data_IF_634550768469
#
_entry.id   IF_634550768469
#
_cell.length_a   1.000
_cell.length_b   1.000
_cell.length_c   1.000
_cell.angle_alpha   90.00
_cell.angle_beta   90.00
_cell.angle_gamma   90.00
#
_symmetry.space_group_name_H-M   'P 1'
#
loop_
_entity.id
_entity.type
_entity.pdbx_description
1 polymer ?
#
# COMPACT_ATOMS: atom_id res chain seq x y z
N UNK A 1 7.72 -16.25 20.70
CA UNK A 1 8.52 -16.32 19.31
C UNK A 1 8.64 -15.22 18.98
N UNK A 2 9.44 -15.33 17.83
CA UNK A 2 10.62 -14.21 17.11
C UNK A 2 9.75 -13.28 16.24
N UNK A 3 9.80 -12.06 16.20
CA UNK A 3 9.18 -11.22 15.86
C UNK A 3 9.00 -11.14 14.61
N UNK A 4 7.48 -11.14 13.69
CA UNK A 4 7.79 -11.00 12.12
C UNK A 4 7.33 -9.05 11.64
N UNK A 5 8.32 -8.72 10.85
CA UNK A 5 8.42 -7.85 10.47
C UNK A 5 7.69 -7.54 8.77
N UNK A 6 7.33 -6.59 8.11
CA UNK A 6 6.92 -6.32 6.54
C UNK A 6 8.21 -5.04 6.72
N UNK A 7 7.71 -4.69 5.37
CA UNK A 7 8.36 -3.51 4.57
C UNK A 7 7.69 -2.76 4.13
N UNK A 8 7.10 -1.59 4.14
CA UNK A 8 6.11 -0.67 3.81
C UNK A 8 6.85 0.57 2.85
N UNK A 9 6.79 0.90 1.38
CA UNK A 9 7.23 1.84 1.04
C UNK A 9 5.63 2.88 0.78
N UNK A 10 5.85 3.64 0.81
CA UNK A 10 5.19 5.08 0.57
C UNK A 10 5.00 6.09 0.11
N UNK A 11 4.28 6.94 -1.14
CA UNK A 11 4.45 8.32 -1.90
C UNK A 11 3.43 8.86 -1.43
N UNK A 12 3.69 10.34 -1.26
CA UNK A 12 2.23 11.60 -1.94
C UNK A 12 2.46 11.73 -2.89
N UNK A 13 1.43 11.77 -3.39
CA UNK A 13 0.95 12.54 -5.33
C UNK A 13 -0.19 13.19 -4.68
N UNK A 14 0.21 14.71 -5.74
CA UNK A 14 -0.84 15.29 -5.37
C UNK A 14 -1.27 15.32 -7.49
N UNK A 15 -2.69 15.62 -7.21
CA UNK A 15 -4.08 14.77 -8.30
C UNK A 15 -4.33 16.07 -8.79
N UNK A 16 -4.60 15.82 -10.39
CA UNK A 16 -6.12 16.85 -10.58
C UNK A 16 -7.06 16.64 -9.75
N UNK A 17 -8.01 17.83 -9.92
CA UNK A 17 -9.25 17.68 -9.00
C UNK A 17 -10.01 16.47 -8.92
N UNK A 18 -10.66 16.30 -8.47
CA UNK A 18 -11.91 15.25 -7.90
C UNK A 18 -11.82 13.75 -8.15
N UNK A 19 -10.15 13.28 -8.38
CA UNK A 19 -9.92 12.39 -8.82
C UNK A 19 -10.19 11.11 -7.95
N UNK A 20 -9.95 11.45 -6.31
CA UNK A 20 -10.31 10.70 -5.48
C UNK A 20 -10.60 11.46 -4.38
N UNK A 21 -11.72 11.04 -3.80
CA UNK A 21 -12.25 11.77 -2.39
C UNK A 21 -11.69 11.99 -1.36
N UNK A 22 -11.46 13.22 -0.47
CA UNK A 22 -10.84 13.23 0.73
C UNK A 22 -11.24 12.42 1.77
N UNK A 23 -10.80 11.83 2.91
CA UNK A 23 -11.31 10.74 3.75
C UNK A 23 -11.59 9.54 3.08
N UNK A 24 -11.72 9.42 2.16
CA UNK A 24 -12.00 7.56 1.39
C UNK A 24 -10.65 7.08 1.46
N UNK A 25 -10.53 5.52 2.04
CA UNK A 25 -10.17 4.75 2.58
C UNK A 25 -9.89 3.71 1.43
N UNK A 26 -9.09 3.12 1.12
CA UNK A 26 -8.94 2.18 0.02
C UNK A 26 -7.71 0.96 0.46
N UNK A 27 -8.04 -0.54 0.71
CA UNK A 27 -7.17 -1.77 0.96
C UNK A 27 -7.38 -2.82 -0.09
N UNK A 28 -5.91 -2.98 -0.69
CA UNK A 28 -5.90 -3.88 -1.71
C UNK A 28 -5.35 -5.18 -1.10
N UNK A 29 -5.88 -6.62 -1.52
CA UNK A 29 -4.71 -7.64 -1.63
C UNK A 29 -4.93 -8.16 -2.67
N UNK A 30 -3.41 -9.12 -2.91
CA UNK A 30 -3.43 -9.88 -3.99
C UNK A 30 -2.74 -9.43 -5.42
N UNK A 31 -2.91 -9.13 -6.10
CA UNK A 31 -1.98 -8.87 -7.33
C UNK A 31 -1.17 -6.97 -6.79
N UNK A 32 0.56 -7.20 -7.14
CA UNK A 32 1.35 -7.89 -7.52
C UNK A 32 1.80 -8.95 -6.66
N UNK A 33 1.11 -9.04 -5.57
CA UNK A 33 1.77 -11.02 -4.68
C UNK A 33 1.03 -11.67 -5.18
N UNK A 34 1.57 -12.62 -5.19
CA UNK A 34 1.22 -14.59 -4.55
C UNK A 34 0.29 -13.87 -4.06
N UNK A 35 -0.27 -15.76 -4.19
CA UNK A 35 -1.05 -16.06 -2.75
C UNK A 35 -0.32 -16.47 -1.33
N UNK A 36 1.17 -16.40 -1.72
CA UNK A 36 2.12 -16.90 -0.35
C UNK A 36 3.21 -15.75 0.03
N UNK A 37 2.76 -14.76 -0.89
CA UNK A 37 3.54 -13.61 -0.35
C UNK A 37 2.61 -13.19 0.41
N UNK A 38 2.41 -11.98 1.89
CA UNK A 38 1.61 -11.29 2.67
C UNK A 38 2.21 -10.24 1.98
N UNK A 39 0.95 -9.33 1.65
CA UNK A 39 0.76 -8.05 0.79
C UNK A 39 -0.20 -7.05 0.62
N UNK A 40 0.08 -6.14 0.49
CA UNK A 40 -1.02 -5.34 0.38
C UNK A 40 -0.85 -4.06 -0.29
N UNK A 41 -1.63 -3.26 -0.98
CA UNK A 41 -1.79 -1.85 -1.48
C UNK A 41 -2.73 -0.99 -0.80
N UNK A 42 -2.47 0.56 -0.49
CA UNK A 42 -3.38 1.24 0.02
C UNK A 42 -3.48 2.40 -0.49
N UNK A 43 -4.19 3.00 -0.80
CA UNK A 43 -4.61 4.52 -0.97
C UNK A 43 -5.66 5.50 -0.08
N UNK A 44 -5.18 6.29 0.46
CA UNK A 44 -5.74 7.25 1.42
C UNK A 44 -5.77 8.72 0.94
N UNK A 45 -7.24 8.88 0.62
CA UNK A 45 -7.50 10.87 -0.14
C UNK A 45 -7.22 11.22 1.47
N UNK A 46 -6.09 12.47 1.26
CA UNK A 46 -6.24 13.45 2.46
C UNK A 46 -6.71 14.56 1.82
N UNK A 47 -6.19 15.85 2.39
CA UNK A 47 -6.87 17.39 1.86
C UNK A 47 -5.51 18.09 1.06
N UNK A 48 -6.46 18.78 0.20
CA UNK A 48 -5.33 19.75 -0.89
C UNK A 48 -5.13 18.81 -1.92
N UNK A 49 -6.13 17.94 -2.67
CA UNK A 49 -5.40 16.56 -3.26
C UNK A 49 -5.13 15.78 -3.69
N UNK A 50 -4.28 15.67 -2.64
CA UNK A 50 -3.19 14.84 -2.01
C UNK A 50 -3.60 13.55 -1.46
N UNK A 51 -2.50 12.30 -2.55
CA UNK A 51 -3.04 10.85 -2.18
C UNK A 51 -1.56 10.45 -1.38
N UNK A 52 -2.24 9.54 -0.09
CA UNK A 52 -1.16 8.90 0.35
C UNK A 52 -1.11 7.40 0.00
N UNK A 53 -0.46 6.80 -0.91
CA UNK A 53 -0.52 5.51 -1.28
C UNK A 53 0.82 5.01 -0.76
N UNK A 54 0.66 3.46 -0.82
CA UNK A 54 1.99 3.11 -1.14
C UNK A 54 2.06 1.14 -0.90
N UNK A 55 2.73 -0.04 -0.74
CA UNK A 55 2.36 -1.01 -0.82
C UNK A 55 3.14 -1.94 0.13
N UNK A 56 3.21 -2.98 0.86
CA UNK A 56 3.80 -3.20 2.41
C UNK A 56 3.91 -4.84 1.91
N UNK A 57 4.96 -5.55 1.99
CA UNK A 57 5.11 -6.79 1.89
C UNK A 57 6.21 -7.56 2.86
N UNK A 58 5.95 -8.73 3.53
CA UNK A 58 6.27 -9.19 4.92
C UNK A 58 7.63 -9.81 4.60
N UNK A 59 8.63 -9.18 4.88
CA UNK A 59 10.21 -9.76 4.82
C UNK A 59 10.52 -11.29 4.81
N UNK A 60 9.07 -12.23 5.19
CA UNK A 60 9.54 -13.33 4.95
C UNK A 60 8.95 -14.09 4.11
N UNK A 61 8.82 -13.28 3.20
CA UNK A 61 8.74 -13.67 1.26
C UNK A 61 9.53 -14.92 0.77
N UNK A 62 9.57 -15.65 0.07
CA UNK A 62 10.99 -16.68 -0.29
C UNK A 62 10.91 -16.56 -1.64
N UNK A 63 10.88 -16.20 -2.45
CA UNK A 63 11.35 -15.49 -3.70
C UNK A 63 12.49 -14.50 -3.92
N UNK A 64 13.68 -14.98 -4.13
CA UNK A 64 14.92 -13.87 -3.43
C UNK A 64 14.70 -12.90 -4.83
N UNK A 65 14.14 -12.88 -5.79
CA UNK A 65 14.28 -11.98 -7.29
C UNK A 65 12.86 -11.39 -7.09
#
# INVERSE_FOLDING_TARGET
>A
EPQVYSLGVKELWELPDDRYPTGRVTHTLGFPSDQWTYGGGWIYGMQNRVVNLGYVTGLDYRDPL
#
